data_IF_662051573453
#
_entry.id   IF_662051573453
#
_cell.length_a   1.000
_cell.length_b   1.000
_cell.length_c   1.000
_cell.angle_alpha   90.00
_cell.angle_beta   90.00
_cell.angle_gamma   90.00
#
_symmetry.space_group_name_H-M   'P 1'
#
loop_
_entity.id
_entity.type
_entity.pdbx_description
1 polymer ?
#
# COMPACT_ATOMS: atom_id res chain seq x y z
N UNK A 1 3.66 -25.05 -1.61
CA UNK A 1 2.89 -24.38 -0.65
C UNK A 1 3.51 -23.11 -0.85
N UNK A 2 2.73 -21.66 -0.85
CA UNK A 2 2.78 -20.01 -0.46
C UNK A 2 3.20 -19.89 0.32
N UNK A 3 4.45 -19.70 1.30
CA UNK A 3 4.22 -19.38 2.67
C UNK A 3 3.84 -17.85 2.77
N UNK A 4 2.50 -17.43 3.06
CA UNK A 4 2.07 -16.11 2.92
C UNK A 4 2.06 -16.15 4.34
N UNK A 5 2.71 -15.45 4.79
CA UNK A 5 2.69 -14.57 6.28
C UNK A 5 2.44 -13.20 6.51
N UNK A 6 0.91 -13.09 6.14
CA UNK A 6 0.27 -11.61 6.36
C UNK A 6 -0.18 -12.19 8.29
N UNK A 7 -0.13 -11.11 8.73
CA UNK A 7 -0.76 -10.61 10.03
C UNK A 7 -2.59 -11.10 10.06
N UNK A 8 -2.49 -11.01 10.94
CA UNK A 8 -3.95 -11.49 11.01
C UNK A 8 -4.69 -12.87 10.59
N UNK A 9 -3.96 -13.98 10.07
CA UNK A 9 -4.20 -14.76 10.07
C UNK A 9 -4.75 -15.68 11.50
N UNK A 10 -5.42 -15.46 11.98
CA UNK A 10 -6.15 -16.21 13.57
C UNK A 10 -6.38 -17.39 13.13
N UNK A 11 -7.66 -17.67 11.89
CA UNK A 11 -7.41 -19.03 11.79
C UNK A 11 -6.53 -20.00 11.32
N UNK A 12 -5.40 -19.91 11.09
CA UNK A 12 -4.38 -20.83 11.08
C UNK A 12 -3.68 -21.23 12.72
N UNK A 13 -3.83 -20.29 13.51
CA UNK A 13 -3.49 -20.45 14.49
C UNK A 13 -4.73 -21.21 15.07
N UNK A 14 -5.65 -20.55 15.19
CA UNK A 14 -6.63 -21.70 15.62
C UNK A 14 -6.85 -23.04 15.61
N UNK A 15 -6.56 -23.33 14.50
CA UNK A 15 -6.50 -24.77 13.93
C UNK A 15 -4.94 -25.51 14.20
N UNK A 16 -3.85 -24.57 14.51
CA UNK A 16 -2.92 -25.42 15.14
C UNK A 16 -2.80 -25.88 16.91
N UNK A 17 -3.67 -24.56 17.23
CA UNK A 17 -3.57 -24.76 18.68
C UNK A 17 -4.65 -24.83 19.64
N UNK A 18 -5.71 -24.96 18.75
CA UNK A 18 -6.93 -25.33 19.24
C UNK A 18 -7.80 -24.03 20.25
N UNK A 19 -7.82 -22.51 20.11
CA UNK A 19 -7.74 -21.57 20.82
C UNK A 19 -6.86 -20.39 20.00
N UNK A 20 -8.10 -19.16 20.15
CA UNK A 20 -8.06 -17.94 19.52
C UNK A 20 -6.69 -17.32 19.96
N UNK A 21 -5.84 -16.16 19.35
CA UNK A 21 -4.62 -15.75 20.27
C UNK A 21 -5.25 -14.24 21.02
N UNK A 22 -4.74 -13.39 21.36
CA UNK A 22 -4.29 -11.96 21.22
C UNK A 22 -3.74 -12.05 20.32
N UNK A 23 -4.74 -11.28 19.27
CA UNK A 23 -3.83 -10.50 17.81
C UNK A 23 -3.34 -9.05 17.74
N UNK A 24 -2.11 -9.39 17.67
CA UNK A 24 -1.19 -8.31 17.61
C UNK A 24 -0.55 -8.08 16.71
N UNK A 25 -0.72 -9.23 15.34
CA UNK A 25 -0.30 -9.13 13.91
C UNK A 25 -0.84 -8.12 13.10
N UNK A 26 -2.01 -7.40 13.28
CA UNK A 26 -2.92 -6.48 12.55
C UNK A 26 -2.87 -5.32 12.41
N UNK A 27 -2.94 -4.18 11.82
CA UNK A 27 -3.06 -2.69 12.21
C UNK A 27 -5.00 -3.04 12.10
N UNK A 28 -6.00 -3.22 13.18
CA UNK A 28 -7.08 -2.96 13.28
C UNK A 28 -7.22 -1.99 14.12
N UNK A 29 -8.32 -1.03 13.64
CA UNK A 29 -9.26 0.14 14.59
C UNK A 29 -9.83 -0.86 15.92
N UNK A 30 -9.49 -0.48 17.18
CA UNK A 30 -9.76 -1.72 18.46
C UNK A 30 -11.34 -0.94 18.49
N UNK A 31 -11.71 0.13 18.22
CA UNK A 31 -12.96 0.81 18.05
C UNK A 31 -13.84 0.26 17.54
N UNK A 32 -13.93 -0.65 16.54
CA UNK A 32 -14.83 -1.01 15.47
C UNK A 32 -15.02 -0.05 14.13
N UNK A 33 -16.26 -0.75 14.08
CA UNK A 33 -16.86 0.30 12.85
C UNK A 33 -17.71 1.25 13.53
N UNK A 34 -17.31 2.53 12.84
CA UNK A 34 -18.34 3.57 13.20
C UNK A 34 -19.66 3.31 12.35
N UNK A 35 -20.71 3.88 13.62
CA UNK A 35 -22.05 3.99 13.70
C UNK A 35 -22.59 4.72 12.44
N UNK A 36 -21.96 5.59 11.54
CA UNK A 36 -22.37 5.56 10.60
C UNK A 36 -21.86 4.93 9.17
N UNK A 37 -20.84 4.73 9.43
CA UNK A 37 -20.31 3.12 8.37
C UNK A 37 -21.35 2.17 8.45
N UNK A 38 -21.76 1.89 9.87
CA UNK A 38 -22.55 0.67 10.17
C UNK A 38 -23.96 1.24 9.14
N UNK A 39 -25.07 2.18 9.20
CA UNK A 39 -26.00 2.36 8.61
C UNK A 39 -25.74 2.66 7.00
N UNK A 40 -24.47 2.88 6.84
CA UNK A 40 -24.48 2.76 5.51
C UNK A 40 -24.41 1.49 4.81
N UNK A 41 -23.98 0.29 5.63
CA UNK A 41 -23.49 -0.95 5.44
C UNK A 41 -25.01 -1.40 4.88
N UNK A 42 -25.69 -1.53 6.00
CA UNK A 42 -27.11 -1.68 6.27
C UNK A 42 -27.98 -1.58 5.09
N UNK A 43 -27.74 -0.18 4.45
CA UNK A 43 -28.74 0.13 3.30
C UNK A 43 -28.16 -0.04 2.18
N UNK A 44 -26.84 -0.51 2.13
CA UNK A 44 -26.44 -1.30 0.98
C UNK A 44 -26.91 -2.55 0.86
N UNK A 45 -27.05 -3.08 1.52
CA UNK A 45 -27.57 -4.49 1.41
C UNK A 45 -28.91 -4.52 0.25
N UNK A 46 -29.82 -3.18 0.71
CA UNK A 46 -30.77 -3.56 0.21
C UNK A 46 -30.83 -3.34 -1.67
N UNK A 47 -29.76 -2.95 -1.74
CA UNK A 47 -28.88 -2.76 -3.50
C UNK A 47 -28.37 -3.72 -3.83
N UNK A 48 -28.01 -4.83 -3.38
CA UNK A 48 -27.14 -6.06 -3.95
C UNK A 48 -27.67 -6.54 -4.88
N UNK A 49 -29.15 -6.34 -5.22
CA UNK A 49 -29.52 -7.45 -6.26
C UNK A 49 -29.19 -6.57 -7.58
N UNK A 50 -28.97 -5.26 -7.51
CA UNK A 50 -28.50 -4.68 -8.61
C UNK A 50 -26.97 -4.81 -9.07
N UNK A 51 -26.94 -4.77 -10.34
CA UNK A 51 -25.16 -4.54 -10.42
C UNK A 51 -24.70 -3.07 -10.02
N UNK A 52 -23.04 -3.59 -9.45
CA UNK A 52 -22.49 -2.04 -9.11
C UNK A 52 -22.32 -1.63 -9.79
N UNK A 53 -21.67 -0.10 -9.60
CA UNK A 53 -20.84 0.60 -10.80
C UNK A 53 -19.86 0.48 -11.00
N UNK A 54 -19.46 -0.03 -12.42
CA UNK A 54 -18.29 -0.23 -12.52
C UNK A 54 -17.73 0.54 -12.40
N UNK A 55 -17.47 1.69 -12.38
CA UNK A 55 -16.82 3.05 -12.40
C UNK A 55 -16.56 3.78 -10.92
N UNK A 56 -17.36 3.29 -10.23
CA UNK A 56 -17.06 3.70 -8.65
C UNK A 56 -17.38 4.98 -8.71
N UNK A 57 -18.33 5.68 -9.83
CA UNK A 57 -18.45 7.33 -9.57
C UNK A 57 -18.96 8.18 -8.73
N UNK A 58 -19.63 7.12 -7.66
CA UNK A 58 -19.95 8.00 -6.12
C UNK A 58 -18.97 7.86 -5.57
N UNK A 59 -18.08 6.63 -5.16
CA UNK A 59 -17.12 6.70 -3.74
C UNK A 59 -15.77 7.74 -4.59
N UNK A 60 -15.88 7.66 -6.06
CA UNK A 60 -14.78 8.47 -6.46
C UNK A 60 -15.19 10.16 -6.61
N UNK A 61 -16.08 10.50 -6.61
CA UNK A 61 -16.50 11.78 -6.46
C UNK A 61 -16.34 12.37 -4.84
N UNK A 62 -17.16 11.40 -3.85
CA UNK A 62 -16.78 11.60 -2.64
C UNK A 62 -15.42 11.69 -1.88
N UNK A 63 -14.59 10.55 -2.60
CA UNK A 63 -13.04 10.96 -2.26
C UNK A 63 -12.84 12.27 -2.86
N UNK A 64 -12.78 12.74 -4.09
CA UNK A 64 -12.24 13.51 -4.92
C UNK A 64 -12.55 15.25 -4.19
N UNK A 65 -13.68 15.16 -3.75
CA UNK A 65 -14.32 16.41 -3.10
C UNK A 65 -13.47 16.54 -1.54
N UNK A 66 -13.35 14.94 -1.14
CA UNK A 66 -12.46 15.58 0.45
C UNK A 66 -11.50 15.64 0.42
N UNK A 67 -10.71 15.11 -0.43
CA UNK A 67 -9.31 15.15 -0.85
C UNK A 67 -8.57 16.18 -1.97
N UNK A 68 -9.52 16.73 -2.40
CA UNK A 68 -9.10 18.19 -3.01
C UNK A 68 -8.66 17.68 -4.82
N UNK A 69 -9.35 16.32 -5.13
CA UNK A 69 -8.45 15.63 -6.32
C UNK A 69 -9.68 15.41 -7.38
N UNK A 70 -9.27 15.43 -8.38
CA UNK A 70 -10.33 15.23 -9.64
C UNK A 70 -10.59 14.06 -9.56
N UNK A 71 -11.88 13.53 -9.62
CA UNK A 71 -12.20 12.05 -9.23
C UNK A 71 -11.94 11.50 -10.81
N UNK A 72 -11.21 11.85 -11.66
CA UNK A 72 -11.08 11.09 -12.97
C UNK A 72 -9.47 10.53 -12.78
N UNK A 73 -8.93 10.97 -11.68
CA UNK A 73 -7.50 10.61 -11.31
C UNK A 73 -7.78 9.54 -10.13
N UNK A 74 -8.74 9.47 -9.63
CA UNK A 74 -8.71 7.80 -8.62
C UNK A 74 -9.85 6.75 -9.19
N UNK A 75 -8.93 5.34 -8.68
CA UNK A 75 -9.40 4.45 -8.78
C UNK A 75 -9.59 3.75 -7.90
N UNK A 76 -11.09 3.15 -7.59
CA UNK A 76 -11.00 2.05 -6.25
C UNK A 76 -11.15 0.67 -6.61
N UNK A 77 -10.38 0.23 -5.77
CA UNK A 77 -9.83 -1.44 -5.76
C UNK A 77 -10.28 -1.84 -4.60
N UNK A 78 -10.38 -3.30 -4.10
CA UNK A 78 -10.35 -4.01 -3.03
C UNK A 78 -9.85 -4.17 -2.20
N UNK A 79 -9.07 -3.32 -1.74
CA UNK A 79 -7.89 -2.90 -0.89
C UNK A 79 -7.02 -2.37 -1.24
N UNK A 80 -5.50 -2.29 -0.50
CA UNK A 80 -4.53 -1.71 -1.47
C UNK A 80 -3.79 -3.27 -2.01
N UNK A 81 -3.74 -4.28 -1.48
CA UNK A 81 -3.12 -5.62 -2.96
C UNK A 81 -4.01 -5.56 -3.93
N UNK A 82 -5.39 -5.48 -4.60
CA UNK A 82 -5.94 -5.51 -5.93
C UNK A 82 -5.34 -4.48 -6.60
N UNK A 83 -5.41 -2.78 -5.86
CA UNK A 83 -4.87 -1.63 -6.59
C UNK A 83 -3.20 -2.05 -6.20
N UNK A 84 -2.53 -2.83 -5.96
CA UNK A 84 -1.01 -2.69 -6.15
C UNK A 84 -1.28 -3.91 -7.17
N UNK A 85 -1.72 -5.01 -7.38
CA UNK A 85 -1.43 -6.05 -8.73
C UNK A 85 -2.08 -5.09 -9.99
N UNK A 86 -2.79 -4.17 -10.00
CA UNK A 86 -3.29 -3.55 -11.58
C UNK A 86 -2.31 -2.41 -11.84
N UNK A 87 -1.93 -1.58 -10.55
CA UNK A 87 -0.93 -1.19 -10.98
C UNK A 87 0.64 -1.57 -11.65
N UNK A 88 0.73 -2.85 -10.83
CA UNK A 88 1.92 -3.60 -11.60
C UNK A 88 1.67 -4.17 -13.12
N UNK A 89 0.29 -5.20 -13.21
CA UNK A 89 -0.03 -5.66 -14.32
C UNK A 89 -0.33 -3.95 -15.54
N UNK A 90 -0.45 -2.69 -15.22
CA UNK A 90 -0.25 -1.80 -15.91
C UNK A 90 1.34 -1.29 -16.14
N UNK A 91 1.51 -0.97 -15.19
CA UNK A 91 2.81 -0.30 -15.16
C UNK A 91 4.24 -1.31 -15.92
N UNK A 92 4.07 -2.58 -15.69
CA UNK A 92 4.70 -4.05 -15.80
C UNK A 92 6.37 -3.68 -15.62
N UNK A 93 6.75 -3.00 -14.92
CA UNK A 93 7.99 -2.60 -14.58
C UNK A 93 9.18 -4.02 -14.57
N UNK A 94 10.05 -3.12 -14.82
CA UNK A 94 10.72 -4.98 -15.11
C UNK A 94 11.87 -4.58 -14.06
N UNK A 95 12.37 -3.48 -13.45
CA UNK A 95 13.65 -2.89 -12.56
C UNK A 95 13.09 -1.37 -12.07
N UNK A 96 12.80 -2.15 -10.02
CA UNK A 96 11.98 -1.64 -9.13
C UNK A 96 12.87 -0.97 -8.08
N UNK A 97 13.25 -0.04 -7.60
CA UNK A 97 13.82 0.13 -6.16
C UNK A 97 12.37 -0.30 -4.95
N UNK A 98 12.77 -1.07 -4.08
CA UNK A 98 12.06 -1.07 -2.79
C UNK A 98 13.06 -0.72 -1.70
N UNK A 99 12.49 -0.32 -0.65
CA UNK A 99 12.96 -0.41 1.06
C UNK A 99 12.65 -1.60 1.30
N UNK A 100 13.56 -1.96 2.56
CA UNK A 100 13.56 -3.10 3.43
C UNK A 100 13.56 -2.60 4.90
N UNK A 101 13.54 -2.90 5.96
CA UNK A 101 12.08 -3.95 5.72
C UNK A 101 10.90 -2.78 4.97
N UNK A 102 9.82 -3.48 4.41
CA UNK A 102 9.05 -2.81 3.71
C UNK A 102 7.54 -3.93 3.75
N UNK A 103 6.45 -3.64 3.43
CA UNK A 103 5.44 -4.44 3.11
C UNK A 103 5.32 -5.23 2.42
N UNK A 104 5.16 -6.19 2.58
CA UNK A 104 5.35 -7.79 1.87
C UNK A 104 4.90 -8.07 0.84
N UNK A 105 3.59 -7.20 0.26
CA UNK A 105 2.65 -7.13 -0.81
C UNK A 105 3.93 -6.79 -1.64
N UNK A 106 4.31 -5.92 -1.62
CA UNK A 106 4.78 -4.99 -3.04
C UNK A 106 5.92 -5.81 -3.64
N UNK A 107 6.89 -7.03 -3.38
CA UNK A 107 7.56 -8.28 -3.76
C UNK A 107 6.70 -9.11 -4.16
N UNK A 108 5.57 -9.19 -3.78
CA UNK A 108 4.53 -10.52 -4.59
C UNK A 108 3.95 -10.43 -5.63
N UNK A 109 3.77 -8.58 -5.58
CA UNK A 109 3.05 -7.88 -6.79
C UNK A 109 4.08 -7.83 -7.93
N UNK A 110 4.93 -7.85 -7.53
CA UNK A 110 5.93 -7.32 -8.78
C UNK A 110 7.33 -8.27 -8.73
N UNK A 111 6.56 -9.66 -8.73
CA UNK A 111 6.96 -10.88 -9.09
C UNK A 111 8.34 -11.22 -10.59
N UNK A 112 7.52 -10.57 -11.42
CA UNK A 112 8.47 -10.34 -12.90
C UNK A 112 9.32 -9.46 -12.71
N UNK A 113 9.59 -8.34 -11.81
CA UNK A 113 10.34 -7.24 -11.78
C UNK A 113 11.77 -7.91 -10.86
N UNK A 114 13.27 -7.35 -11.23
CA UNK A 114 14.34 -7.28 -11.22
C UNK A 114 14.20 -6.24 -9.68
N UNK A 115 14.38 -6.91 -8.17
CA UNK A 115 14.06 -5.98 -7.47
C UNK A 115 15.56 -5.45 -6.81
N UNK A 116 15.79 -4.10 -6.71
CA UNK A 116 16.54 -3.75 -6.33
C UNK A 116 16.21 -3.17 -4.76
N UNK A 117 16.94 -3.47 -3.96
CA UNK A 117 16.94 -3.29 -2.31
C UNK A 117 17.51 -2.40 -1.56
N UNK A 118 17.23 -1.12 -1.02
CA UNK A 118 17.70 -0.14 -0.46
C UNK A 118 17.19 -0.89 1.03
N UNK A 119 18.43 -1.00 1.73
CA UNK A 119 18.32 -1.08 3.17
C UNK A 119 18.03 -0.68 4.02
N UNK A 120 17.31 -0.11 4.87
CA UNK A 120 16.70 0.67 5.81
C UNK A 120 17.46 0.70 7.09
N UNK A 121 18.52 0.84 7.84
CA UNK A 121 19.52 0.39 8.73
C UNK A 121 18.50 0.74 10.12
N UNK A 122 19.43 0.12 11.31
CA UNK A 122 18.97 -0.05 12.38
C UNK A 122 19.46 1.39 13.31
N UNK A 123 20.32 1.26 12.91
CA UNK A 123 21.52 2.31 13.43
C UNK A 123 20.82 3.74 13.07
N UNK A 124 20.20 3.89 12.17
CA UNK A 124 19.15 5.32 12.05
C UNK A 124 17.72 5.02 11.89
N UNK A 125 17.46 3.91 13.07
CA UNK A 125 16.31 3.34 13.70
C UNK A 125 15.52 3.19 12.65
N UNK A 126 15.86 2.96 10.93
CA UNK A 126 15.14 2.60 10.26
C UNK A 126 14.25 3.25 9.73
N UNK A 127 14.92 4.75 9.45
CA UNK A 127 14.55 5.84 9.06
C UNK A 127 14.66 5.80 7.27
N UNK A 128 13.89 6.64 6.78
CA UNK A 128 14.32 6.60 5.18
C UNK A 128 15.28 7.97 5.02
N UNK A 129 16.41 7.75 4.64
CA UNK A 129 17.54 8.80 4.37
C UNK A 129 18.34 9.15 3.35
N UNK A 130 18.65 9.98 3.07
CA UNK A 130 18.86 11.05 2.00
C UNK A 130 19.75 10.01 0.44
N UNK A 131 20.57 8.74 1.53
CA UNK A 131 21.03 7.71 0.63
C UNK A 131 20.00 6.99 -0.18
N UNK A 132 19.05 6.96 -0.06
CA UNK A 132 17.84 6.25 -1.24
C UNK A 132 18.21 6.82 -2.63
N UNK A 133 18.65 8.38 -2.59
CA UNK A 133 18.63 9.10 -3.72
C UNK A 133 19.68 9.03 -4.94
N UNK A 134 20.66 8.24 -3.90
CA UNK A 134 22.04 7.75 -5.18
C UNK A 134 21.57 6.45 -5.41
N UNK A 135 20.46 5.91 -4.94
CA UNK A 135 20.36 4.69 -5.70
C UNK A 135 18.67 4.73 -6.61
N UNK A 136 18.64 6.07 -7.33
CA UNK A 136 17.31 6.23 -8.24
C UNK A 136 18.31 6.69 -9.28
N UNK A 137 18.14 6.15 -10.38
CA UNK A 137 18.85 6.34 -11.72
C UNK A 137 17.74 5.90 -12.68
N UNK A 138 18.12 5.88 -14.28
CA UNK A 138 17.44 6.04 -15.27
C UNK A 138 17.30 4.68 -15.48
N UNK A 139 17.87 3.72 -15.31
CA UNK A 139 17.64 2.31 -15.00
C UNK A 139 16.68 1.70 -14.32
N UNK A 140 15.81 2.30 -13.89
CA UNK A 140 14.84 1.85 -13.14
C UNK A 140 13.65 2.32 -14.10
N UNK A 141 12.79 1.39 -13.58
CA UNK A 141 11.04 1.73 -14.21
C UNK A 141 10.04 2.71 -13.18
N UNK A 142 10.51 2.22 -11.57
CA UNK A 142 9.33 2.57 -10.86
C UNK A 142 10.59 2.20 -8.81
N UNK A 143 10.34 2.81 -8.28
CA UNK A 143 10.58 3.22 -6.77
C UNK A 143 8.94 2.84 -6.14
N UNK A 144 8.95 2.11 -5.16
CA UNK A 144 7.92 1.84 -4.14
C UNK A 144 8.30 2.51 -2.81
N UNK A 145 7.45 3.56 -2.01
CA UNK A 145 7.84 3.93 -0.73
C UNK A 145 6.42 3.14 -0.28
N UNK A 146 6.83 2.86 1.46
CA UNK A 146 5.69 2.81 2.16
C UNK A 146 5.65 3.50 3.40
N UNK A 147 4.76 5.02 3.34
CA UNK A 147 4.99 6.10 4.24
C UNK A 147 3.61 6.03 5.01
N UNK A 148 3.35 5.74 6.14
CA UNK A 148 4.19 5.94 6.92
C UNK A 148 4.82 4.11 6.96
N UNK A 149 6.35 3.89 7.33
CA UNK A 149 6.56 2.47 6.66
C UNK A 149 6.10 1.50 7.33
N UNK A 150 5.55 0.35 6.72
CA UNK A 150 5.11 -0.66 7.23
C UNK A 150 6.25 -1.97 7.25
N UNK A 151 7.00 -2.39 8.23
CA UNK A 151 6.58 -2.44 9.92
C UNK A 151 7.03 -1.01 10.56
N UNK A 152 7.69 -0.75 10.37
CA UNK A 152 8.70 -0.17 10.88
C UNK A 152 8.34 1.51 12.04
N UNK A 153 7.16 2.18 11.04
CA UNK A 153 6.02 2.74 11.59
C UNK A 153 6.85 4.56 11.17
N UNK A 154 7.76 4.38 10.84
CA UNK A 154 8.61 5.08 10.38
C UNK A 154 8.00 6.47 9.18
N UNK A 155 7.80 7.45 9.30
CA UNK A 155 7.67 8.59 8.36
C UNK A 155 8.76 9.03 7.83
N UNK A 156 8.85 9.35 6.59
CA UNK A 156 9.94 9.93 5.51
C UNK A 156 9.62 11.38 5.74
N UNK A 157 10.85 12.28 5.86
CA UNK A 157 10.44 13.99 6.29
C UNK A 157 10.20 14.47 5.07
N UNK A 158 8.73 15.55 5.15
CA UNK A 158 9.00 16.10 3.87
C UNK A 158 9.63 16.25 2.58
N UNK A 159 10.84 17.10 3.28
CA UNK A 159 11.92 17.47 2.10
C UNK A 159 12.43 16.28 1.24
N UNK A 160 12.54 15.09 2.19
CA UNK A 160 13.28 13.87 1.12
C UNK A 160 12.21 13.61 0.92
N UNK A 161 10.75 13.63 0.48
CA UNK A 161 9.82 12.87 -0.48
C UNK A 161 10.15 14.03 -1.19
N UNK A 162 9.68 15.43 -1.27
CA UNK A 162 10.01 15.94 -2.65
C UNK A 162 11.38 15.67 -3.41
N UNK A 163 12.86 15.25 -2.90
CA UNK A 163 13.69 14.87 -3.26
C UNK A 163 13.60 14.07 -4.09
N UNK A 164 13.22 13.06 -3.68
CA UNK A 164 12.77 11.55 -4.54
C UNK A 164 11.87 11.86 -5.55
N UNK A 165 10.41 12.69 -5.64
CA UNK A 165 9.75 12.99 -6.54
C UNK A 165 10.55 13.31 -7.74
N UNK A 166 11.45 15.02 -7.22
CA UNK A 166 12.48 15.44 -7.91
C UNK A 166 13.23 14.46 -9.07
N UNK A 167 13.63 13.26 -8.26
CA UNK A 167 15.00 12.57 -8.64
C UNK A 167 14.03 11.50 -9.59
N UNK A 168 12.89 11.09 -9.14
CA UNK A 168 12.36 10.36 -10.02
C UNK A 168 12.06 11.03 -11.30
N UNK A 169 11.33 12.15 -11.17
CA UNK A 169 10.81 12.89 -12.49
C UNK A 169 11.93 13.12 -13.18
N UNK A 170 13.35 13.81 -12.96
CA UNK A 170 14.21 13.49 -14.10
C UNK A 170 14.47 12.50 -14.23
N UNK A 171 14.64 11.63 -14.08
CA UNK A 171 15.39 10.14 -14.49
C UNK A 171 14.00 9.50 -15.16
N UNK A 172 12.72 9.83 -15.14
CA UNK A 172 11.78 8.93 -15.63
C UNK A 172 11.26 7.83 -15.44
N UNK A 173 11.43 7.82 -13.71
CA UNK A 173 10.88 6.43 -12.86
C UNK A 173 9.54 6.96 -12.38
N UNK A 174 9.29 5.95 -12.38
CA UNK A 174 7.60 6.14 -11.59
C UNK A 174 7.96 5.50 -10.13
N UNK A 175 6.96 6.69 -9.34
CA UNK A 175 7.25 6.94 -8.11
C UNK A 175 5.65 6.21 -7.27
N UNK A 176 5.81 5.14 -6.66
CA UNK A 176 4.59 4.50 -6.09
C UNK A 176 4.54 5.01 -4.39
N UNK A 177 3.59 5.77 -4.04
CA UNK A 177 3.78 5.83 -2.04
C UNK A 177 2.65 5.41 -2.22
N UNK A 178 2.86 4.56 -1.16
CA UNK A 178 1.61 3.50 -0.12
C UNK A 178 1.11 4.61 0.94
N UNK A 179 0.07 5.10 1.37
CA UNK A 179 0.24 5.68 2.22
C UNK A 179 -1.21 5.92 3.25
N UNK A 180 -1.58 3.92 3.85
CA UNK A 180 -2.95 3.42 4.25
C UNK A 180 -2.78 3.43 5.76
N UNK A 181 -1.95 4.27 6.07
CA UNK A 181 -1.73 4.75 7.63
C UNK A 181 -2.16 6.01 7.82
#
# INVERSE_FOLDING_TARGET
MLNYVHGGDIQTYIDRHGFAPLDLSANINPFGIPDAVRVAMHRAVDNCTLYPDPFCRAARQAIGAREGVNPDFLYCGNGAADVLDRLAAVLKPRKVLLTAPTFAEYERTLSGAEIRVHNLRETDGFALTERILDEISPDLDAVYLCNPNNPTGRTAQPELLREIVRKCTENGVKLVVDVCF
#
